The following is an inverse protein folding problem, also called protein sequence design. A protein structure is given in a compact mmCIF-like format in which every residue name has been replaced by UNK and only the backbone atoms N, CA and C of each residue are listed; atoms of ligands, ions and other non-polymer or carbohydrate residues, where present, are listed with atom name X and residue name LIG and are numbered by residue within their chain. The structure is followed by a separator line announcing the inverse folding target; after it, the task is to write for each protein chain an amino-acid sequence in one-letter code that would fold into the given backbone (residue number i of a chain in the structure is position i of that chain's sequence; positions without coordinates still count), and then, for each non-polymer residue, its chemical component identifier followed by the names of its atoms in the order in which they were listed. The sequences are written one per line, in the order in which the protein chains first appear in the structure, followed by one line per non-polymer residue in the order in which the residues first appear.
data_IF_380287397753
#
_entry.id   IF_380287397753
#
_cell.length_a   1.000
_cell.length_b   1.000
_cell.length_c   1.000
_cell.angle_alpha   90.00
_cell.angle_beta   90.00
_cell.angle_gamma   90.00
#
_symmetry.space_group_name_H-M   'P 1'
#
loop_
_entity.id
_entity.type
_entity.pdbx_description
1 polymer ?
#
# COMPACT_ATOMS: atom_id res chain seq x y z
N UNK A 1 -5.48 -40.19 18.59
CA UNK A 1 -6.24 -40.22 17.56
C UNK A 1 -6.41 -38.49 17.88
N UNK A 2 -5.64 -37.74 16.65
CA UNK A 2 -5.27 -36.55 16.34
C UNK A 2 -6.91 -35.91 15.98
N UNK A 3 -7.73 -35.23 16.53
CA UNK A 3 -8.81 -34.25 16.20
C UNK A 3 -8.62 -32.86 15.20
N UNK A 4 -8.16 -32.92 13.80
CA UNK A 4 -8.60 -32.28 13.21
C UNK A 4 -9.36 -31.66 13.32
N UNK A 5 -9.81 -30.58 14.24
CA UNK A 5 -10.96 -29.72 14.03
C UNK A 5 -10.43 -28.71 12.87
N UNK A 6 -11.38 -29.26 11.63
CA UNK A 6 -11.18 -28.00 10.24
C UNK A 6 -11.96 -27.24 11.04
N UNK A 7 -11.20 -26.52 11.41
CA UNK A 7 -11.56 -24.60 11.54
C UNK A 7 -11.82 -24.18 10.61
N UNK A 8 -13.63 -24.13 10.16
CA UNK A 8 -14.35 -23.09 8.97
C UNK A 8 -13.09 -21.30 8.54
N UNK A 9 -12.52 -21.42 7.96
CA UNK A 9 -11.76 -20.10 8.01
C UNK A 9 -13.00 -19.67 7.48
N UNK A 10 -13.37 -18.60 8.11
CA UNK A 10 -14.56 -17.58 7.79
C UNK A 10 -14.17 -16.75 6.07
N UNK A 11 -14.45 -16.90 5.32
CA UNK A 11 -14.54 -16.08 4.19
C UNK A 11 -14.01 -14.88 3.98
N UNK A 12 -14.25 -13.82 4.75
CA UNK A 12 -13.75 -12.69 5.50
C UNK A 12 -11.80 -13.07 5.85
N UNK A 13 -11.94 -14.16 6.92
CA UNK A 13 -10.36 -14.18 6.78
C UNK A 13 -9.09 -14.85 5.82
N UNK A 14 -9.84 -15.26 5.15
CA UNK A 14 -9.43 -16.22 3.87
C UNK A 14 -8.89 -14.58 3.12
N UNK A 15 -9.99 -14.02 2.64
CA UNK A 15 -9.97 -12.64 2.11
C UNK A 15 -8.63 -11.99 3.08
N UNK A 16 -8.94 -11.61 3.90
CA UNK A 16 -7.91 -10.73 4.19
C UNK A 16 -6.48 -11.38 4.64
N UNK A 17 -6.29 -12.55 4.86
CA UNK A 17 -5.03 -13.38 5.06
C UNK A 17 -4.49 -13.05 3.73
N UNK A 18 -5.18 -13.66 2.32
CA UNK A 18 -4.95 -13.36 0.91
C UNK A 18 -4.06 -12.06 0.58
N UNK A 19 -5.30 -11.16 1.18
CA UNK A 19 -4.58 -9.45 1.07
C UNK A 19 -3.43 -8.66 1.71
N UNK A 20 -3.39 -9.20 2.64
CA UNK A 20 -2.10 -9.17 3.63
C UNK A 20 -0.98 -9.95 2.83
N UNK A 21 -0.97 -11.14 2.61
CA UNK A 21 0.12 -11.77 2.06
C UNK A 21 0.94 -11.25 0.63
N UNK A 22 -0.39 -10.85 -0.40
CA UNK A 22 0.07 -10.32 -1.64
C UNK A 22 0.33 -8.71 -1.32
N UNK A 23 0.41 -7.69 0.03
CA UNK A 23 0.31 -6.65 0.54
C UNK A 23 1.68 -6.81 1.02
N UNK A 24 2.26 -7.83 1.91
CA UNK A 24 3.59 -8.31 2.32
C UNK A 24 4.58 -8.50 1.48
N UNK A 25 4.23 -9.09 0.33
CA UNK A 25 5.21 -9.32 -1.15
C UNK A 25 5.50 -7.91 -1.71
N UNK A 26 4.22 -6.81 -2.08
CA UNK A 26 4.25 -5.74 -2.31
C UNK A 26 5.41 -4.49 -1.55
N UNK A 27 5.09 -4.75 -0.23
CA UNK A 27 5.81 -4.01 0.74
C UNK A 27 7.27 -4.13 0.65
N UNK A 28 7.72 -5.55 0.66
CA UNK A 28 9.06 -6.03 0.17
C UNK A 28 9.91 -5.70 -0.75
N UNK A 29 9.10 -5.56 -1.84
CA UNK A 29 9.75 -4.65 -3.23
C UNK A 29 9.62 -3.40 -3.30
N UNK A 30 8.73 -2.59 -2.57
CA UNK A 30 8.38 -1.17 -2.76
C UNK A 30 9.71 -0.57 -1.85
N UNK A 31 10.33 -1.57 -0.70
CA UNK A 31 11.03 -0.83 0.47
C UNK A 31 12.79 -1.57 -0.20
N UNK A 32 12.70 -2.82 -0.68
CA UNK A 32 14.19 -2.56 -1.14
C UNK A 32 14.52 -1.83 -2.64
N UNK A 33 13.27 -1.30 -3.62
CA UNK A 33 13.32 0.10 -4.30
C UNK A 33 13.86 1.01 -3.80
N UNK A 34 13.75 1.32 -2.53
CA UNK A 34 13.49 2.76 -1.92
C UNK A 34 12.55 3.52 -2.12
N UNK A 35 11.57 3.37 -2.64
CA UNK A 35 10.15 3.83 -2.87
C UNK A 35 9.46 4.05 -1.39
N UNK A 36 9.30 3.05 -0.46
CA UNK A 36 9.17 3.03 0.73
C UNK A 36 10.34 3.21 1.89
N UNK A 37 10.39 4.42 2.65
CA UNK A 37 11.56 4.28 3.57
C UNK A 37 11.38 4.40 5.13
N UNK A 38 11.04 3.33 6.00
CA UNK A 38 11.07 3.47 6.75
C UNK A 38 10.48 4.82 7.98
N UNK A 39 11.80 5.73 8.31
CA UNK A 39 11.80 7.06 8.39
C UNK A 39 10.69 8.04 8.10
N UNK A 40 10.30 8.17 6.90
CA UNK A 40 9.58 8.83 5.93
C UNK A 40 7.71 8.38 6.12
N UNK A 41 7.47 7.55 6.58
CA UNK A 41 6.02 6.45 6.10
C UNK A 41 6.21 7.11 7.58
N UNK A 42 6.40 7.06 8.95
CA UNK A 42 6.49 7.61 10.39
C UNK A 42 6.27 8.87 10.42
N UNK A 43 6.83 9.65 9.76
CA UNK A 43 6.84 11.56 9.37
C UNK A 43 5.22 11.58 8.92
N UNK A 44 5.14 11.20 7.83
CA UNK A 44 4.16 11.68 6.60
C UNK A 44 2.89 10.57 7.02
N UNK A 45 2.61 9.47 7.62
CA UNK A 45 1.53 8.76 8.06
C UNK A 45 1.33 8.55 9.86
N UNK A 46 2.29 8.32 9.99
CA UNK A 46 2.18 8.47 11.62
C UNK A 46 2.52 6.58 11.49
N UNK A 47 2.93 5.88 11.03
CA UNK A 47 3.27 4.35 10.87
C UNK A 47 4.73 4.51 11.15
N UNK A 48 5.05 3.16 12.22
CA UNK A 48 6.28 3.17 12.79
C UNK A 48 6.79 2.16 11.80
N UNK A 49 8.17 1.75 12.14
CA UNK A 49 9.49 0.82 11.59
C UNK A 49 8.60 -0.44 11.96
N UNK A 50 7.98 -0.57 13.22
CA UNK A 50 7.49 -1.60 13.86
C UNK A 50 6.32 -2.56 13.36
N UNK A 51 5.52 -1.31 13.07
CA UNK A 51 4.46 -1.69 11.91
C UNK A 51 4.38 -1.72 10.60
N UNK A 52 5.08 -1.16 9.90
CA UNK A 52 5.49 -1.49 8.58
C UNK A 52 6.63 -2.98 8.65
N UNK A 53 7.21 -3.09 9.67
CA UNK A 53 7.60 -4.91 9.82
C UNK A 53 6.89 -5.63 9.94
N UNK A 54 5.46 -5.86 10.34
CA UNK A 54 4.67 -6.48 10.93
C UNK A 54 3.88 -7.14 9.61
N UNK A 55 3.95 -5.68 9.00
CA UNK A 55 2.70 -6.11 7.74
C UNK A 55 3.67 -6.48 6.31
N UNK A 56 4.89 -6.74 6.78
CA UNK A 56 5.56 -7.31 6.21
C UNK A 56 6.01 -8.86 6.05
N UNK A 57 5.60 -9.16 7.37
CA UNK A 57 5.63 -10.38 8.13
C UNK A 57 4.83 -11.22 7.79
N UNK A 58 3.41 -10.38 7.26
CA UNK A 58 2.08 -11.15 7.05
C UNK A 58 1.36 -11.19 8.09
N UNK A 59 2.13 -10.57 9.52
CA UNK A 59 0.98 -10.23 10.82
C UNK A 59 -0.64 -10.43 10.72
N UNK A 60 -1.00 -11.34 10.74
CA UNK A 60 -2.66 -10.28 10.55
C UNK A 60 -3.48 -9.54 11.63
N UNK A 61 -2.55 -9.32 13.14
CA UNK A 61 -3.34 -9.01 13.58
C UNK A 61 -3.08 -7.23 13.48
N UNK A 62 -2.26 -7.03 12.49
CA UNK A 62 -2.65 -5.43 12.18
C UNK A 62 -4.11 -4.67 12.02
N UNK A 63 -4.27 -3.80 12.60
CA UNK A 63 -5.37 -3.28 13.24
C UNK A 63 -5.94 -2.55 11.67
N UNK A 64 -7.25 -2.52 11.50
CA UNK A 64 -7.93 -2.22 9.49
C UNK A 64 -7.27 -1.16 10.05
N UNK A 65 -7.34 0.40 10.84
CA UNK A 65 -6.96 1.39 10.41
C UNK A 65 -5.75 1.79 10.02
N UNK A 66 -4.36 0.99 10.02
CA UNK A 66 -3.28 0.94 9.91
C UNK A 66 -3.33 0.26 8.56
N UNK A 67 -4.09 -0.32 8.09
CA UNK A 67 -3.90 -1.31 6.17
C UNK A 67 -4.65 0.06 5.81
N UNK A 68 -5.39 0.49 6.04
CA UNK A 68 -6.17 1.66 5.57
C UNK A 68 -4.97 3.03 5.21
N UNK A 69 -4.38 3.67 6.22
CA UNK A 69 -2.76 3.93 6.14
C UNK A 69 -2.22 3.95 5.18
N UNK A 70 -1.59 2.65 5.48
CA UNK A 70 -0.86 1.93 4.34
C UNK A 70 -1.06 1.99 2.80
N UNK A 71 -2.08 1.63 2.50
CA UNK A 71 -2.91 2.06 1.44
C UNK A 71 -2.41 3.25 1.00
N UNK A 72 -3.03 4.47 1.49
CA UNK A 72 -2.63 5.97 0.84
C UNK A 72 -1.34 6.29 0.83
N UNK A 73 0.15 5.94 1.95
CA UNK A 73 1.08 5.81 2.09
C UNK A 73 1.49 5.01 0.40
N UNK A 74 0.85 3.82 0.16
CA UNK A 74 1.08 3.65 -0.87
C UNK A 74 1.34 3.78 -2.26
N UNK A 75 -0.25 4.35 -2.64
CA UNK A 75 -0.63 5.47 -3.64
C UNK A 75 0.51 6.85 -3.76
N UNK A 76 0.75 7.33 -2.46
CA UNK A 76 1.65 8.62 -2.32
C UNK A 76 3.06 8.25 -2.60
N UNK A 77 3.56 7.08 -2.43
CA UNK A 77 4.71 6.79 -2.61
C UNK A 77 5.14 7.04 -3.97
N UNK A 78 4.36 5.71 -4.68
CA UNK A 78 4.36 5.82 -5.73
C UNK A 78 3.99 6.61 -7.00
N UNK A 79 3.00 7.84 -6.76
CA UNK A 79 2.99 8.94 -7.27
C UNK A 79 4.13 9.82 -7.59
N UNK A 80 5.13 9.79 -5.84
CA UNK A 80 6.03 10.82 -6.07
C UNK A 80 7.23 10.20 -6.60
N UNK A 81 7.46 9.00 -6.48
CA UNK A 81 8.23 8.04 -7.61
C UNK A 81 8.22 8.16 -9.09
N UNK A 82 7.34 8.15 -9.12
CA UNK A 82 6.64 8.55 -11.10
C UNK A 82 6.50 9.94 -11.55
N UNK A 83 6.45 10.67 -10.27
CA UNK A 83 6.68 12.20 -10.11
C UNK A 83 8.25 12.49 -10.92
N UNK A 84 9.48 11.79 -9.69
CA UNK A 84 10.71 11.85 -10.02
C UNK A 84 11.15 10.82 -11.72
N UNK A 85 10.78 10.15 -11.73
CA UNK A 85 11.00 9.33 -12.68
C UNK A 85 10.60 10.11 -14.57
N UNK A 86 9.33 10.82 -14.28
CA UNK A 86 8.88 11.77 -15.19
C UNK A 86 9.94 13.16 -15.55
N UNK A 87 10.76 12.93 -14.37
CA UNK A 87 11.81 14.14 -14.69
C UNK A 87 13.19 13.73 -15.04
N UNK A 88 13.40 12.29 -15.23
CA UNK A 88 14.58 11.69 -15.99
C UNK A 88 14.87 12.15 -17.64
N UNK A 89 16.09 12.52 -17.89
CA UNK A 89 16.10 12.85 -19.36
C UNK A 89 16.04 11.92 -20.32
N UNK A 90 17.28 10.71 -19.54
CA UNK A 90 16.99 9.45 -20.58
C UNK A 90 15.85 8.87 -20.47
N UNK A 91 15.53 8.70 -22.04
CA UNK A 91 13.99 8.26 -22.36
C UNK A 91 14.01 6.21 -22.10
N UNK A 92 15.18 5.68 -22.63
CA UNK A 92 15.56 4.74 -22.03
C UNK A 92 15.09 4.18 -20.59
N UNK A 93 15.94 4.94 -19.51
CA UNK A 93 15.55 4.58 -17.91
C UNK A 93 14.53 4.93 -17.49
N UNK A 94 14.31 5.84 -18.04
CA UNK A 94 12.84 6.52 -17.99
C UNK A 94 11.82 5.38 -17.97
N UNK A 95 11.66 5.05 -19.06
CA UNK A 95 10.96 3.59 -19.94
C UNK A 95 10.59 2.48 -18.86
N UNK A 96 11.93 2.10 -18.75
CA UNK A 96 12.51 1.21 -18.11
C UNK A 96 11.59 0.54 -16.09
N UNK A 97 11.90 2.42 -15.94
CA UNK A 97 11.02 2.57 -14.39
C UNK A 97 9.93 2.51 -14.53
N UNK A 98 8.73 3.12 -15.82
CA UNK A 98 8.16 3.73 -15.82
C UNK A 98 7.07 2.31 -15.91
N UNK A 99 7.64 1.16 -16.97
CA UNK A 99 6.69 0.08 -16.28
C UNK A 99 7.32 -0.93 -15.01
N UNK A 100 8.51 -0.82 -14.32
CA UNK A 100 8.74 -1.17 -13.52
C UNK A 100 7.46 -0.30 -11.94
N UNK A 101 6.62 1.08 -12.30
CA UNK A 101 6.02 1.91 -11.32
C UNK A 101 4.36 1.38 -12.16
N UNK A 102 4.42 0.74 -13.38
CA UNK A 102 3.30 0.37 -13.87
C UNK A 102 2.89 -1.42 -13.00
N UNK A 103 3.96 -2.38 -12.87
CA UNK A 103 4.21 -3.32 -12.14
C UNK A 103 3.34 -3.15 -10.61
N UNK A 104 4.30 -2.59 -10.22
CA UNK A 104 3.69 -2.25 -8.45
C UNK A 104 2.73 -1.30 -8.49
N UNK A 105 1.71 -0.94 -9.16
CA UNK A 105 0.67 -0.33 -8.99
C UNK A 105 -0.15 -1.31 -9.56
N UNK A 106 -0.23 -1.97 -10.67
CA UNK A 106 -1.34 -3.74 -10.55
C UNK A 106 -0.56 -4.61 -9.40
N UNK A 107 0.54 -4.61 -9.12
CA UNK A 107 0.30 -5.31 -7.82
C UNK A 107 -0.66 -4.38 -6.15
N UNK A 108 -0.52 -3.66 -6.22
CA UNK A 108 -1.41 -2.37 -5.35
C UNK A 108 -3.03 -3.05 -5.20
N UNK A 109 -3.07 -2.72 -6.55
CA UNK A 109 -4.42 -3.43 -6.82
C UNK A 109 -4.92 -4.11 -6.82
N UNK A 110 -4.51 -5.33 -6.98
CA UNK A 110 -4.47 -6.78 -6.58
C UNK A 110 -4.38 -7.23 -5.33
N UNK A 111 -3.61 -6.38 -4.35
CA UNK A 111 -3.50 -6.11 -2.97
C UNK A 111 -4.87 -5.93 -2.55
N UNK A 112 -5.13 -4.57 -3.01
CA UNK A 112 -6.27 -3.75 -1.75
C UNK A 112 -7.19 -4.01 -2.78
N UNK A 113 -7.63 -3.74 -4.20
CA UNK A 113 -9.20 -3.94 -4.99
C UNK A 113 -9.36 -2.65 -5.28
N UNK A 114 -10.03 -2.42 -5.24
CA UNK A 114 -10.74 -0.55 -5.85
C UNK A 114 -10.34 0.48 -4.67
N UNK A 115 -10.18 -0.33 -3.55
CA UNK A 115 -9.47 0.87 -2.51
C UNK A 115 -8.21 1.83 -2.93
N UNK A 116 -7.58 0.84 -3.86
CA UNK A 116 -6.40 1.02 -3.83
C UNK A 116 -6.69 2.26 -5.33
N UNK A 117 -7.65 1.79 -6.01
CA UNK A 117 -7.40 2.55 -7.43
C UNK A 117 -7.73 4.33 -6.97
N UNK A 118 -9.08 3.82 -5.74
CA UNK A 118 -9.31 5.06 -5.19
C UNK A 118 -8.03 6.28 -4.85
N UNK A 119 -7.24 5.69 -4.21
CA UNK A 119 -6.23 6.29 -3.47
C UNK A 119 -5.70 6.64 -4.81
N UNK A 120 -4.82 6.39 -6.01
CA UNK A 120 -4.31 6.78 -6.85
C UNK A 120 -5.21 7.84 -7.85
N UNK A 121 -6.14 7.65 -8.04
CA UNK A 121 -7.41 8.88 -8.42
C UNK A 121 -7.09 9.87 -7.45
N UNK A 122 -7.48 10.16 -6.29
CA UNK A 122 -6.91 10.36 -5.31
C UNK A 122 -5.51 11.71 -5.22
N UNK A 123 -4.65 10.98 -5.38
CA UNK A 123 -3.20 11.64 -5.42
C UNK A 123 -3.47 11.85 -6.64
N UNK A 124 -4.24 11.80 -7.96
CA UNK A 124 -4.02 12.09 -9.32
C UNK A 124 -4.41 13.22 -9.63
N UNK A 125 -5.74 13.71 -8.39
CA UNK A 125 -6.32 14.83 -8.18
C UNK A 125 -5.80 15.74 -7.79
N UNK A 126 -4.36 15.49 -7.39
CA UNK A 126 -3.60 16.51 -6.15
C UNK A 126 -3.94 16.79 -4.76
N UNK A 127 -4.87 15.25 -4.22
CA UNK A 127 -5.59 15.45 -2.89
C UNK A 127 -4.38 15.02 -2.21
N UNK A 128 -4.06 15.53 -1.15
CA UNK A 128 -2.72 15.46 0.21
C UNK A 128 -3.22 13.74 1.32
N UNK A 129 -2.72 12.54 0.53
CA UNK A 129 -3.29 11.43 1.30
C UNK A 129 -2.74 11.34 2.38
N UNK A 130 -2.13 11.98 2.72
CA UNK A 130 -1.08 12.38 4.09
C UNK A 130 -2.43 12.50 5.55
N UNK A 131 -2.99 13.09 5.01
CA UNK A 131 -4.21 13.66 5.87
C UNK A 131 -5.01 12.65 5.81
N UNK A 132 -5.32 11.68 7.47
CA UNK A 132 -6.33 10.80 7.70
C UNK A 132 -7.58 11.08 7.07
N UNK A 133 -7.90 10.10 6.28
CA UNK A 133 -9.35 10.04 5.83
C UNK A 133 -10.17 10.41 6.81
N UNK A 134 -10.99 11.22 7.32
CA UNK A 134 -11.65 11.88 8.09
C UNK A 134 -13.57 11.84 7.18
N UNK A 135 -13.75 10.77 7.61
CA UNK A 135 -15.65 10.84 6.95
C UNK A 135 -16.46 11.87 7.20
N UNK A 136 -16.04 12.16 8.19
CA UNK A 136 -17.07 14.19 8.47
C UNK A 136 -16.67 14.75 7.73
N UNK A 137 -15.35 15.03 6.78
CA UNK A 137 -15.19 16.43 6.26
C UNK A 137 -16.34 16.40 4.83
N UNK A 138 -16.98 15.23 4.43
CA UNK A 138 -17.54 15.10 3.19
C UNK A 138 -18.83 15.22 3.84
N UNK A 139 -19.35 15.56 4.62
CA UNK A 139 -20.86 15.80 5.25
C UNK A 139 -21.38 17.32 4.59
N UNK A 140 -20.55 17.86 4.14
CA UNK A 140 -20.71 19.27 3.83
C UNK A 140 -20.51 19.69 2.52
N UNK A 141 -20.29 18.71 1.81
CA UNK A 141 -20.38 19.36 0.02
C UNK A 141 -21.99 18.93 -0.32
#
# INVERSE_FOLDING_TARGET
MTDLIQGHINHNDFIRHEGIKRLSKLLNSLVADKIIVAYRLEIDFKLDHKTLDKLKQEDLTVAQYTLDKMRSAIAYYLGEYRAKVNRINDEKIKREKIEKISEYEESYKNALGYQADACLTLYNMGEDLRIPYNPDIIKNT
#
